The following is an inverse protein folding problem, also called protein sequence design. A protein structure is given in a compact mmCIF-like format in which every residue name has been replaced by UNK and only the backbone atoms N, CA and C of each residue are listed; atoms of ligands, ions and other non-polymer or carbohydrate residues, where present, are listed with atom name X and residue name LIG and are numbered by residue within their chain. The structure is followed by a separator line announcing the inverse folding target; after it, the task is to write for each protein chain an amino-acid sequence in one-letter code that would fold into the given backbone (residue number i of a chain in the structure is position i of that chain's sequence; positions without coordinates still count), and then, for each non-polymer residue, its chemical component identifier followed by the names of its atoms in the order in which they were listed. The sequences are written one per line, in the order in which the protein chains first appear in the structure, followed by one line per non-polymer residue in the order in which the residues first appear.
data_IF_194103273683
#
_entry.id   IF_194103273683
#
_cell.length_a   1.000
_cell.length_b   1.000
_cell.length_c   1.000
_cell.angle_alpha   90.00
_cell.angle_beta   90.00
_cell.angle_gamma   90.00
#
_symmetry.space_group_name_H-M   'P 1'
#
loop_
_entity.id
_entity.type
_entity.pdbx_description
1 polymer ?
#
# COMPACT_ATOMS: atom_id res chain seq x y z
N UNK A 1 -17.03 1.56 12.52
CA UNK A 1 -17.45 3.11 12.85
C UNK A 1 -17.23 4.48 11.29
N UNK A 2 -16.58 5.22 11.75
CA UNK A 2 -16.09 6.42 10.94
C UNK A 2 -15.88 6.02 9.41
N UNK A 3 -15.02 5.24 9.39
CA UNK A 3 -14.66 4.81 7.75
C UNK A 3 -15.91 4.08 7.32
N UNK A 4 -16.22 3.47 7.64
CA UNK A 4 -17.83 2.36 6.71
C UNK A 4 -18.86 3.19 6.59
N UNK A 5 -18.96 4.54 7.73
CA UNK A 5 -20.03 5.53 7.48
C UNK A 5 -19.25 6.54 6.41
N UNK A 6 -18.19 6.33 5.92
CA UNK A 6 -17.79 7.51 4.65
C UNK A 6 -17.90 6.43 3.44
N UNK A 7 -17.29 5.45 3.69
CA UNK A 7 -17.13 4.21 2.32
C UNK A 7 -19.06 3.99 2.04
N UNK A 8 -20.02 4.45 2.75
CA UNK A 8 -21.36 4.58 2.48
C UNK A 8 -21.55 5.72 1.57
N UNK A 9 -21.45 6.82 2.15
CA UNK A 9 -21.80 7.97 1.81
C UNK A 9 -20.88 7.97 0.47
N UNK A 10 -19.70 7.40 -0.24
CA UNK A 10 -19.13 7.57 -1.20
C UNK A 10 -19.44 6.75 -2.25
N UNK A 11 -21.20 5.62 -1.95
CA UNK A 11 -20.76 3.85 -2.67
C UNK A 11 -20.46 3.15 -3.10
N UNK A 12 -18.99 3.20 -2.43
CA UNK A 12 -18.29 2.35 -2.34
C UNK A 12 -18.16 1.05 -2.01
N UNK A 13 -17.73 0.15 -3.58
CA UNK A 13 -18.12 -1.30 -3.07
C UNK A 13 -16.86 -2.15 -2.86
N UNK A 14 -15.82 -1.32 -2.61
CA UNK A 14 -14.36 -2.48 -2.09
C UNK A 14 -13.66 -1.53 -1.10
N UNK A 15 -13.15 -2.61 -0.11
CA UNK A 15 -12.44 -1.64 0.48
C UNK A 15 -11.27 -2.58 1.08
N UNK A 16 -10.25 -1.91 0.29
CA UNK A 16 -9.01 -2.66 0.10
C UNK A 16 -7.61 -2.57 1.62
N UNK A 17 -7.48 -3.52 1.84
CA UNK A 17 -5.79 -3.89 2.75
C UNK A 17 -5.19 -4.18 2.08
N UNK A 18 -4.25 -3.06 2.81
CA UNK A 18 -3.00 -3.37 2.87
C UNK A 18 -2.01 -4.75 3.30
N UNK A 19 -1.58 -5.99 2.65
CA UNK A 19 -0.80 -6.74 3.51
C UNK A 19 -0.17 -6.35 4.60
N UNK A 20 0.06 -6.70 5.70
CA UNK A 20 0.66 -6.56 6.83
C UNK A 20 -0.76 -6.13 7.50
N UNK A 21 -2.25 -5.75 7.20
CA UNK A 21 -3.29 -4.78 8.72
C UNK A 21 -3.96 -5.74 8.24
N UNK A 22 -3.55 -7.74 8.67
CA UNK A 22 -4.94 -7.80 8.81
C UNK A 22 -5.46 -8.00 10.26
N UNK A 23 -5.20 -7.39 11.26
CA UNK A 23 -5.44 -7.17 12.61
C UNK A 23 -6.61 -5.94 12.59
N UNK A 24 -6.65 -5.13 11.39
CA UNK A 24 -7.94 -4.02 11.52
C UNK A 24 -9.08 -4.87 11.76
N UNK A 25 -9.76 -4.22 12.77
CA UNK A 25 -10.96 -4.18 13.41
C UNK A 25 -12.30 -4.48 12.04
N UNK A 26 -11.87 -3.77 11.28
CA UNK A 26 -12.99 -3.18 10.58
C UNK A 26 -13.46 -4.65 9.34
N UNK A 27 -13.02 -5.15 9.22
CA UNK A 27 -13.14 -6.23 8.04
C UNK A 27 -14.30 -6.89 8.29
N UNK A 28 -14.48 -7.17 9.60
CA UNK A 28 -16.20 -7.97 9.50
C UNK A 28 -17.13 -7.20 9.54
N UNK A 29 -16.87 -5.60 9.87
CA UNK A 29 -17.85 -4.50 9.40
C UNK A 29 -18.50 -4.07 8.15
N UNK A 30 -17.35 -3.91 7.48
CA UNK A 30 -17.47 -3.85 6.33
C UNK A 30 -17.68 -4.67 5.70
N UNK A 31 -17.68 -6.11 5.52
CA UNK A 31 -18.57 -7.52 5.10
C UNK A 31 -19.82 -7.66 5.75
N UNK A 32 -20.21 -7.29 6.55
CA UNK A 32 -21.72 -7.25 6.91
C UNK A 32 -22.56 -6.12 6.09
N UNK A 33 -21.72 -5.34 5.96
CA UNK A 33 -22.43 -4.00 5.52
C UNK A 33 -22.55 -4.21 3.55
N UNK A 34 -21.69 -5.51 3.15
CA UNK A 34 -22.11 -5.62 1.92
C UNK A 34 -21.13 -5.28 0.87
N UNK A 35 -19.59 -4.59 1.65
CA UNK A 35 -18.29 -4.24 0.88
C UNK A 35 -17.94 -5.02 0.51
N UNK A 36 -17.38 -5.33 -0.40
CA UNK A 36 -16.22 -6.59 -0.36
C UNK A 36 -14.58 -6.03 0.15
N UNK A 37 -13.97 -7.09 0.59
CA UNK A 37 -12.82 -6.68 1.50
C UNK A 37 -12.13 -7.56 0.70
N UNK A 38 -10.58 -6.77 -0.10
CA UNK A 38 -9.78 -7.10 -1.05
C UNK A 38 -8.66 -7.01 -0.23
N UNK A 39 -7.41 -7.64 0.01
CA UNK A 39 -6.56 -7.77 0.42
C UNK A 39 -5.62 -7.43 -1.52
N UNK A 40 -4.65 -6.20 -0.78
CA UNK A 40 -3.75 -5.83 -1.98
C UNK A 40 -2.50 -6.20 -1.57
N UNK A 41 -1.72 -7.16 -1.62
CA UNK A 41 -0.35 -7.43 -1.73
C UNK A 41 0.07 -6.71 -2.42
N UNK A 42 1.51 -5.97 -1.64
CA UNK A 42 2.39 -4.82 -1.85
C UNK A 42 3.76 -5.59 -1.64
N UNK A 43 4.07 -6.23 -3.14
CA UNK A 43 5.26 -6.38 -3.10
C UNK A 43 6.80 -5.10 -2.28
N UNK A 44 7.40 -6.34 -1.16
CA UNK A 44 8.00 -5.16 -0.68
C UNK A 44 9.23 -4.62 -1.25
N UNK A 45 9.69 -3.77 -1.71
CA UNK A 45 11.17 -3.38 -2.06
C UNK A 45 12.15 -3.59 -1.70
N UNK A 46 12.79 -4.69 -2.31
CA UNK A 46 14.33 -5.44 -1.36
C UNK A 46 15.29 -3.98 -1.72
N UNK A 47 15.92 -3.28 -0.92
CA UNK A 47 17.27 -2.46 -1.10
C UNK A 47 17.81 -2.67 -0.21
N UNK A 48 19.44 -2.09 0.08
CA UNK A 48 19.98 -1.99 0.55
C UNK A 48 19.71 -1.10 2.12
N UNK A 49 20.14 -1.70 3.55
CA UNK A 49 19.15 -1.06 4.30
C UNK A 49 20.22 -0.66 5.74
N UNK A 50 20.58 0.17 5.89
CA UNK A 50 21.52 1.03 6.58
C UNK A 50 21.33 0.90 8.12
N UNK A 51 19.49 0.65 8.70
CA UNK A 51 19.04 0.35 9.65
C UNK A 51 18.61 -1.24 9.52
N UNK A 52 18.34 -1.64 10.43
CA UNK A 52 17.64 -2.58 10.68
C UNK A 52 16.32 -2.93 11.68
N UNK A 53 16.10 -1.63 11.84
CA UNK A 53 14.53 -1.23 11.90
C UNK A 53 13.81 -1.22 11.21
N UNK A 54 12.60 -2.21 10.74
CA UNK A 54 11.91 -2.02 9.80
C UNK A 54 10.66 -1.05 9.79
N UNK A 55 10.65 -0.05 8.72
CA UNK A 55 9.89 1.24 8.85
C UNK A 55 9.06 0.41 7.61
N UNK A 56 7.55 0.51 8.10
CA UNK A 56 6.63 0.13 7.05
C UNK A 56 6.29 1.74 6.45
N UNK A 57 6.43 1.36 5.12
CA UNK A 57 6.11 1.97 3.58
C UNK A 57 7.38 2.96 3.88
N UNK A 58 8.09 2.20 2.72
CA UNK A 58 9.17 3.03 2.40
C UNK A 58 8.97 4.31 2.17
N UNK A 59 9.49 5.41 2.58
CA UNK A 59 9.60 7.14 1.84
C UNK A 59 10.77 6.80 1.03
N UNK A 60 10.24 7.24 -0.45
CA UNK A 60 11.64 7.75 -1.38
C UNK A 60 12.45 8.50 -0.69
N UNK A 61 12.36 9.10 0.40
CA UNK A 61 13.71 9.73 1.13
C UNK A 61 14.48 8.68 1.90
N UNK A 62 14.05 7.83 2.34
CA UNK A 62 14.48 6.20 2.95
C UNK A 62 15.36 5.46 1.78
N UNK A 63 14.74 5.53 0.45
CA UNK A 63 15.54 4.93 -0.22
C UNK A 63 16.49 5.90 -1.10
N UNK A 64 16.35 6.96 -0.77
CA UNK A 64 17.58 8.04 -1.53
C UNK A 64 18.91 7.76 -0.69
N UNK A 65 18.53 7.62 1.02
CA UNK A 65 19.44 8.03 2.04
C UNK A 65 20.20 6.55 1.98
N UNK A 66 19.60 5.31 2.18
CA UNK A 66 20.02 4.01 1.95
C UNK A 66 20.81 3.83 0.92
N UNK A 67 20.70 3.97 -0.47
CA UNK A 67 21.07 3.27 -1.80
C UNK A 67 22.42 4.58 -2.40
N UNK A 68 21.52 6.04 -2.03
CA UNK A 68 22.25 7.13 -2.69
C UNK A 68 22.25 7.15 -4.53
N UNK A 69 22.75 7.74 -4.97
CA UNK A 69 22.96 7.64 -6.58
C UNK A 69 22.34 6.70 -7.23
N UNK A 70 22.14 5.25 -6.80
CA UNK A 70 21.27 4.18 -7.36
C UNK A 70 19.85 4.01 -6.95
N UNK A 71 19.56 4.89 -6.43
CA UNK A 71 18.51 5.39 -5.71
C UNK A 71 16.89 5.51 -7.41
N UNK A 72 17.82 6.15 -8.06
CA UNK A 72 17.34 6.66 -9.12
C UNK A 72 16.89 5.74 -9.92
N UNK A 73 17.32 4.90 -10.23
CA UNK A 73 17.19 3.86 -11.21
C UNK A 73 15.97 3.54 -10.70
N UNK A 74 16.28 2.63 -9.39
CA UNK A 74 15.02 2.10 -8.90
C UNK A 74 13.79 2.79 -8.85
N UNK A 75 13.68 3.88 -8.69
CA UNK A 75 12.65 5.18 -8.44
C UNK A 75 11.72 4.85 -10.05
N UNK A 76 12.72 4.95 -10.84
CA UNK A 76 12.09 4.89 -12.10
C UNK A 76 11.57 3.63 -12.81
N UNK A 77 11.96 2.68 -12.49
CA UNK A 77 11.56 1.25 -12.57
C UNK A 77 9.94 0.95 -12.07
N UNK A 78 10.12 1.76 -10.87
CA UNK A 78 8.67 1.48 -9.79
C UNK A 78 7.56 2.46 -10.56
N UNK A 79 7.89 3.91 -11.15
CA UNK A 79 6.98 4.49 -11.73
C UNK A 79 6.27 3.71 -12.95
N UNK A 80 7.60 3.68 -13.86
CA UNK A 80 7.17 2.28 -15.24
C UNK A 80 5.96 1.23 -14.78
N UNK A 81 5.93 0.43 -13.46
CA UNK A 81 5.64 -0.30 -13.21
C UNK A 81 4.09 0.31 -12.61
N UNK A 82 4.18 1.01 -12.08
CA UNK A 82 2.58 1.89 -11.20
C UNK A 82 2.17 2.73 -12.81
N UNK A 83 2.68 3.04 -14.19
CA UNK A 83 1.67 3.68 -15.17
C UNK A 83 1.15 2.29 -15.63
N UNK A 84 1.72 1.01 -15.80
CA UNK A 84 0.92 -0.34 -16.54
C UNK A 84 0.01 -0.59 -15.67
N UNK A 85 -0.38 -0.45 -14.15
CA UNK A 85 -1.49 -0.94 -13.36
C UNK A 85 -2.58 0.50 -13.76
N UNK A 86 -1.88 1.21 -14.04
CA UNK A 86 -3.64 2.14 -15.04
C UNK A 86 -3.32 1.40 -16.13
N UNK A 87 -4.32 0.88 -16.86
CA UNK A 87 -4.52 0.35 -18.04
C UNK A 87 -4.58 1.12 -19.36
N UNK A 88 -4.36 0.68 -20.37
CA UNK A 88 -4.94 1.55 -21.53
C UNK A 88 -5.34 2.95 -21.30
#
# INVERSE_FOLDING_TARGET
EALLAAAKKLGADTYVLLDGQKDVRNEHEFREAGVRVEALAVEELQYHRLSQAHCPSVSVLDLLVNEGPEAGTRLRQNVSAARNLRGP
#
